data_IF_647233061450
#
_entry.id   IF_647233061450
#
_cell.length_a   1.000
_cell.length_b   1.000
_cell.length_c   1.000
_cell.angle_alpha   90.00
_cell.angle_beta   90.00
_cell.angle_gamma   90.00
#
_symmetry.space_group_name_H-M   'P 1'
#
loop_
_entity.id
_entity.type
_entity.pdbx_description
1 polymer ?
#
# COMPACT_ATOMS: atom_id res chain seq x y z
N UNK A 1 17.59 39.52 6.33
CA UNK A 1 16.76 38.72 7.24
C UNK A 1 15.69 37.97 6.51
N UNK A 2 15.01 38.52 5.64
CA UNK A 2 13.77 37.47 4.50
C UNK A 2 14.70 36.48 3.45
N UNK A 3 15.81 36.69 3.37
CA UNK A 3 16.44 36.03 2.13
C UNK A 3 17.00 34.71 3.17
N UNK A 4 17.30 34.50 4.15
CA UNK A 4 17.62 33.48 5.12
C UNK A 4 16.41 32.81 5.38
N UNK A 5 15.14 33.05 5.45
CA UNK A 5 14.38 32.87 6.07
C UNK A 5 13.84 31.89 5.01
N UNK A 6 13.39 32.24 3.91
CA UNK A 6 13.09 31.69 2.15
C UNK A 6 14.32 30.14 1.66
N UNK A 7 15.43 30.50 1.72
CA UNK A 7 15.94 29.33 1.92
C UNK A 7 16.31 28.41 2.53
N UNK A 8 15.90 28.51 3.77
CA UNK A 8 15.81 27.63 5.05
C UNK A 8 14.49 26.95 5.04
N UNK A 9 13.34 27.94 4.42
CA UNK A 9 11.98 26.91 3.89
C UNK A 9 11.69 26.40 2.82
N UNK A 10 13.03 26.58 1.48
CA UNK A 10 13.08 25.87 0.41
C UNK A 10 13.72 24.83 0.67
N UNK A 11 14.88 24.43 1.56
CA UNK A 11 15.27 23.25 2.12
C UNK A 11 14.40 22.47 2.93
N UNK A 12 13.75 22.83 3.35
CA UNK A 12 12.53 22.18 4.78
C UNK A 12 11.87 21.58 3.32
N UNK A 13 11.06 22.67 2.77
CA UNK A 13 10.12 21.83 1.25
C UNK A 13 10.71 21.06 1.13
N UNK A 14 11.70 20.83 0.15
CA UNK A 14 12.38 19.89 -0.55
C UNK A 14 12.64 18.70 0.42
N UNK A 15 13.35 18.88 1.41
CA UNK A 15 13.86 17.43 2.68
C UNK A 15 12.21 16.44 2.67
N UNK A 16 11.00 17.49 3.03
CA UNK A 16 10.02 16.81 3.25
C UNK A 16 8.90 16.29 1.97
N UNK A 17 9.69 16.66 0.87
CA UNK A 17 9.08 16.36 -0.66
C UNK A 17 9.86 15.06 -1.05
N UNK A 18 11.06 15.21 -0.69
CA UNK A 18 12.49 13.72 -0.65
C UNK A 18 11.92 12.44 -0.06
N UNK A 19 11.70 13.02 1.50
CA UNK A 19 11.02 12.10 2.65
C UNK A 19 10.13 11.23 2.45
N UNK A 20 8.96 12.19 1.58
CA UNK A 20 7.34 11.23 0.82
C UNK A 20 7.67 10.44 0.06
N UNK A 21 8.62 10.92 -0.73
CA UNK A 21 8.76 10.23 -2.14
C UNK A 21 9.46 8.96 -1.58
N UNK A 22 10.55 8.97 -1.37
CA UNK A 22 10.95 7.48 -0.41
C UNK A 22 10.10 7.06 0.13
N UNK A 23 9.31 7.84 1.03
CA UNK A 23 8.07 6.91 1.77
C UNK A 23 7.41 6.13 0.76
N UNK A 24 6.72 6.80 -0.56
CA UNK A 24 5.95 6.53 -1.39
C UNK A 24 6.88 5.24 -2.67
N UNK A 25 7.78 5.46 -2.83
CA UNK A 25 8.91 4.19 -3.60
C UNK A 25 8.47 3.12 -2.46
N UNK A 26 9.13 2.87 -1.35
CA UNK A 26 8.70 1.69 -0.15
C UNK A 26 7.88 0.98 0.04
N UNK A 27 6.54 1.68 -0.10
CA UNK A 27 5.15 1.60 -0.23
C UNK A 27 5.00 1.05 -1.21
N UNK A 28 5.14 1.00 -2.53
CA UNK A 28 5.05 0.78 -4.03
C UNK A 28 6.20 -0.73 -3.66
N UNK A 29 7.07 -0.61 -3.06
CA UNK A 29 7.41 -2.17 -3.03
C UNK A 29 6.48 -3.01 -1.87
N UNK A 30 6.00 -2.66 -1.06
CA UNK A 30 5.18 -3.18 -0.02
C UNK A 30 4.14 -3.73 -0.80
N UNK A 31 3.35 -3.02 -1.69
CA UNK A 31 2.29 -3.11 -2.56
C UNK A 31 2.70 -4.01 -3.79
N UNK A 32 3.59 -4.35 -3.99
CA UNK A 32 4.26 -5.66 -5.08
C UNK A 32 4.45 -6.45 -3.91
N UNK A 33 5.02 -6.84 -3.04
CA UNK A 33 5.12 -7.99 -2.25
C UNK A 33 3.78 -8.36 -1.76
N UNK A 34 3.07 -7.71 -1.16
CA UNK A 34 1.48 -7.97 -0.79
C UNK A 34 1.14 -8.82 -1.93
N UNK A 35 1.02 -7.96 -3.45
CA UNK A 35 0.74 -9.09 -4.56
C UNK A 35 1.48 -10.12 -4.95
N UNK A 36 2.19 -10.27 -4.52
CA UNK A 36 3.22 -11.53 -4.91
C UNK A 36 3.16 -12.56 -3.67
N UNK A 37 3.57 -12.13 -2.65
CA UNK A 37 3.28 -13.37 -1.64
C UNK A 37 2.28 -13.38 -0.53
N UNK A 38 2.04 -14.09 0.26
CA UNK A 38 0.50 -14.37 0.90
C UNK A 38 1.55 -13.64 2.23
N UNK A 39 1.37 -13.00 2.45
CA UNK A 39 2.07 -12.10 4.16
C UNK A 39 1.05 -10.81 4.52
N UNK A 40 0.21 -10.84 5.57
CA UNK A 40 -0.22 -9.63 6.32
C UNK A 40 0.39 -8.79 6.63
N UNK A 41 1.64 -8.76 6.91
CA UNK A 41 2.59 -7.82 7.22
C UNK A 41 2.78 -6.87 6.07
N UNK A 42 2.98 -7.00 5.10
CA UNK A 42 2.71 -6.38 3.85
C UNK A 42 1.78 -5.45 3.78
N UNK A 43 0.32 -6.00 4.23
CA UNK A 43 -0.92 -5.40 4.56
C UNK A 43 -1.17 -4.41 5.54
N UNK A 44 -0.13 -4.63 6.68
CA UNK A 44 0.39 -4.24 8.39
C UNK A 44 0.93 -2.84 8.15
N UNK A 45 1.84 -2.84 7.04
CA UNK A 45 3.07 -1.94 6.42
C UNK A 45 2.35 -0.94 6.43
N UNK A 46 1.19 -1.11 4.87
CA UNK A 46 0.92 0.17 4.06
C UNK A 46 -0.26 0.70 5.02
N UNK A 47 -1.05 0.36 5.77
CA UNK A 47 -1.65 0.54 6.46
C UNK A 47 -1.09 1.48 7.68
N UNK A 48 -0.43 1.05 8.51
CA UNK A 48 0.57 1.84 9.26
C UNK A 48 0.79 3.12 8.79
N UNK A 49 1.58 2.90 7.72
CA UNK A 49 2.10 4.20 6.93
C UNK A 49 1.49 5.02 6.25
N UNK A 50 0.08 4.63 6.21
CA UNK A 50 -1.01 6.00 5.49
C UNK A 50 -1.16 6.46 6.94
N UNK A 51 -1.16 6.09 8.31
CA UNK A 51 -1.79 6.60 9.42
C UNK A 51 -0.61 7.16 9.85
N UNK A 52 0.72 7.27 10.11
CA UNK A 52 1.86 8.03 10.73
C UNK A 52 2.10 8.81 9.69
N UNK A 53 1.48 9.16 8.65
CA UNK A 53 2.72 9.53 7.57
C UNK A 53 2.39 10.20 6.33
N UNK A 54 2.29 11.67 6.06
CA UNK A 54 1.56 12.06 4.38
C UNK A 54 2.35 11.02 3.66
N UNK A 55 1.30 10.35 2.77
CA UNK A 55 1.05 9.49 1.64
C UNK A 55 0.86 9.90 0.70
N UNK A 56 1.00 10.07 -0.97
CA UNK A 56 0.41 9.92 -2.17
C UNK A 56 0.01 8.50 -2.68
N UNK A 57 -0.90 8.23 -2.39
CA UNK A 57 -1.63 6.85 -2.97
C UNK A 57 -1.66 6.36 -4.49
N UNK A 58 -1.51 7.79 -4.97
CA UNK A 58 -1.38 7.47 -6.56
C UNK A 58 0.35 7.58 -6.92
N UNK A 59 1.46 8.32 -5.91
CA UNK A 59 2.93 7.95 -6.23
C UNK A 59 3.02 6.56 -5.77
N UNK A 60 2.31 5.95 -4.74
CA UNK A 60 2.50 4.78 -4.20
C UNK A 60 2.05 3.37 -5.57
N UNK A 61 0.80 3.81 -6.09
CA UNK A 61 0.60 2.99 -7.20
C UNK A 61 1.23 3.03 -8.56
N UNK A 62 2.11 4.26 -8.87
CA UNK A 62 2.51 4.75 -9.90
C UNK A 62 3.96 3.67 -9.42
N UNK A 63 4.99 3.82 -8.58
CA UNK A 63 6.07 2.83 -8.32
C UNK A 63 5.58 1.90 -8.45
N UNK A 64 4.66 1.23 -7.61
CA UNK A 64 4.38 -0.36 -7.83
C UNK A 64 4.04 -0.54 -9.10
N UNK A 65 3.39 -0.15 -10.01
CA UNK A 65 3.48 -0.53 -12.23
C UNK A 65 4.87 -0.02 -12.44
N UNK A 66 5.65 0.42 -12.41
CA UNK A 66 7.03 0.69 -12.59
C UNK A 66 7.70 -0.32 -12.58
N UNK A 67 8.03 -0.76 -10.71
CA UNK A 67 8.38 -2.49 -10.56
C UNK A 67 8.03 -3.33 -10.98
N UNK A 68 6.58 -3.14 -11.42
CA UNK A 68 5.96 -4.40 -12.55
C UNK A 68 6.50 -4.74 -13.76
N UNK A 69 6.86 -3.26 -14.50
CA UNK A 69 6.99 -2.95 -15.35
C UNK A 69 8.45 -3.59 -15.99
N UNK A 70 9.52 -3.23 -15.04
CA UNK A 70 10.77 -3.37 -14.93
C UNK A 70 10.92 -4.98 -14.65
N UNK A 71 10.10 -5.51 -14.26
CA UNK A 71 9.96 -7.27 -14.11
C UNK A 71 9.25 -7.64 -15.13
N UNK A 72 8.67 -7.22 -16.09
CA UNK A 72 8.14 -7.57 -16.98
C UNK A 72 6.88 -8.25 -16.88
N UNK A 73 6.30 -7.78 -15.66
CA UNK A 73 4.20 -8.43 -15.63
C UNK A 73 3.70 -6.72 -15.57
N UNK A 74 2.35 -7.92 -15.63
CA UNK A 74 0.99 -6.71 -15.40
C UNK A 74 0.21 -7.02 -15.06
N UNK A 75 -0.29 -6.27 -13.92
CA UNK A 75 -1.66 -6.46 -13.26
C UNK A 75 -2.80 -5.66 -13.40
N UNK A 76 -4.23 -6.42 -13.83
CA UNK A 76 -5.15 -5.06 -13.33
C UNK A 76 -5.70 -5.03 -12.23
N UNK A 77 -6.66 -3.78 -12.08
CA UNK A 77 -7.03 -4.05 -10.68
C UNK A 77 -7.95 -5.14 -10.35
N UNK A 78 -8.86 -5.80 -11.41
CA UNK A 78 -9.63 -6.86 -11.12
C UNK A 78 -8.80 -8.47 -10.57
N UNK A 79 -7.65 -8.42 -11.31
CA UNK A 79 -6.31 -9.52 -10.54
C UNK A 79 -6.18 -9.54 -9.47
N UNK A 80 -5.99 -7.92 -9.02
CA UNK A 80 -5.03 -7.45 -7.14
C UNK A 80 -6.76 -7.63 -6.41
N UNK A 81 -7.45 -7.51 -6.71
CA UNK A 81 -8.69 -7.27 -6.49
C UNK A 81 -9.16 -8.75 -5.59
N UNK A 82 -9.35 -9.83 -6.55
CA UNK A 82 -9.36 -10.90 -6.54
C UNK A 82 -8.27 -11.45 -5.83
N UNK A 83 -7.16 -11.48 -5.69
CA UNK A 83 -5.84 -12.01 -5.10
C UNK A 83 -6.26 -11.61 -3.66
N UNK A 84 -6.35 -10.29 -3.52
CA UNK A 84 -6.60 -9.84 -2.40
C UNK A 84 -7.73 -10.59 -1.36
N UNK A 85 -8.75 -10.47 -1.72
CA UNK A 85 -9.95 -11.49 -1.55
C UNK A 85 -9.73 -12.76 -0.80
N UNK A 86 -8.96 -13.69 -2.23
CA UNK A 86 -8.40 -14.57 -1.90
C UNK A 86 -7.35 -14.99 -0.17
N UNK A 87 -6.75 -13.97 -0.32
CA UNK A 87 -5.98 -13.87 1.00
C UNK A 87 -6.73 -13.77 1.81
N UNK A 88 -7.22 -13.00 2.20
CA UNK A 88 -8.63 -12.51 2.89
C UNK A 88 -9.28 -13.89 3.68
N UNK A 89 -9.88 -14.81 3.04
CA UNK A 89 -10.85 -15.89 3.01
C UNK A 89 -9.21 -17.03 3.95
N UNK A 90 -7.82 -16.70 3.77
CA UNK A 90 -7.21 -17.44 4.16
C UNK A 90 -7.09 -17.30 5.87
N UNK A 91 -7.49 -17.94 6.55
CA UNK A 91 -6.89 -17.69 8.09
C UNK A 91 -5.91 -18.02 8.52
N UNK A 92 -4.98 -18.53 7.59
CA UNK A 92 -3.61 -18.68 7.89
C UNK A 92 -2.90 -17.14 7.67
N UNK A 93 -3.29 -16.84 6.33
CA UNK A 93 -2.92 -15.22 6.03
C UNK A 93 -3.40 -14.34 7.30
N UNK A 94 -4.63 -14.24 7.76
CA UNK A 94 -5.56 -13.61 8.66
C UNK A 94 -4.36 -13.46 9.78
N UNK A 95 -3.95 -14.35 10.45
CA UNK A 95 -3.24 -14.72 11.63
C UNK A 95 -1.71 -14.58 11.40
N UNK A 96 -1.60 -14.12 10.54
CA UNK A 96 0.48 -14.44 10.40
C UNK A 96 1.55 -13.56 11.17
N UNK A 97 0.72 -12.65 11.24
CA UNK A 97 1.13 -11.19 12.19
C UNK A 97 1.03 -11.01 13.39
N UNK A 98 0.35 -12.29 13.54
CA UNK A 98 -0.26 -11.74 15.30
C UNK A 98 0.83 -11.99 16.60
N UNK A 99 1.78 -12.71 16.06
CA UNK A 99 3.10 -12.95 17.03
C UNK A 99 4.20 -11.77 16.69
N UNK A 100 3.95 -10.79 16.03
CA UNK A 100 4.40 -10.08 15.49
C UNK A 100 4.28 -8.71 16.13
N UNK A 101 3.07 -8.67 16.45
CA UNK A 101 2.30 -7.52 16.73
C UNK A 101 2.82 -7.08 18.56
N UNK A 102 3.27 -5.97 18.34
CA UNK A 102 3.81 -5.25 20.19
C UNK A 102 1.89 -5.21 20.71
N UNK A 103 1.94 -5.57 22.09
CA UNK A 103 0.89 -5.92 22.58
C UNK A 103 -0.27 -4.46 22.99
N UNK A 104 0.14 -3.82 22.09
CA UNK A 104 -1.07 -2.25 21.99
C UNK A 104 -1.35 -1.70 21.26
N UNK A 105 -0.45 -2.64 19.82
CA UNK A 105 -0.83 -1.89 18.51
C UNK A 105 -2.48 -2.28 18.10
N UNK A 106 -3.34 -1.38 17.90
CA UNK A 106 -4.64 -2.11 17.24
C UNK A 106 -4.40 -2.04 15.75
N UNK A 107 -5.25 -3.46 15.60
CA UNK A 107 -4.55 -3.12 13.89
C UNK A 107 -6.07 -4.56 14.00
N UNK A 108 -6.41 -4.03 12.65
CA UNK A 108 -7.89 -4.65 12.37
C UNK A 108 -7.24 -4.96 10.75
N UNK A 109 -7.27 -6.21 9.86
CA UNK A 109 -7.19 -6.69 8.70
C UNK A 109 -7.70 -6.00 8.25
N UNK A 110 -9.59 -5.96 8.32
CA UNK A 110 -10.40 -5.45 7.12
C UNK A 110 -10.14 -4.27 6.89
N UNK A 111 -9.71 -3.48 7.97
CA UNK A 111 -9.54 -1.82 8.12
C UNK A 111 -8.70 -1.71 6.98
N UNK A 112 -7.54 -2.52 7.07
CA UNK A 112 -6.26 -2.40 6.18
C UNK A 112 -7.04 -3.07 5.02
N UNK A 113 -7.54 -3.57 4.74
CA UNK A 113 -7.91 -4.19 3.59
C UNK A 113 -9.06 -2.85 2.69
N UNK A 114 -9.48 -2.72 3.49
CA UNK A 114 -10.28 -1.49 3.12
C UNK A 114 -9.40 -0.53 2.26
N UNK A 115 -8.20 0.08 3.07
CA UNK A 115 -7.56 0.94 3.19
C UNK A 115 -7.21 0.84 1.57
N UNK A 116 -6.42 -0.68 1.43
CA UNK A 116 -5.47 -1.28 -0.07
C UNK A 116 -6.67 -0.88 -0.87
N UNK A 117 -8.11 -1.47 -0.97
CA UNK A 117 -8.76 -1.93 -2.05
C UNK A 117 -9.32 -0.62 -2.13
N UNK A 118 -9.27 0.54 -1.64
CA UNK A 118 -10.64 1.70 -1.51
C UNK A 118 -9.21 3.13 -2.09
N UNK A 119 -8.12 3.18 -1.78
CA UNK A 119 -7.15 3.96 -1.59
C UNK A 119 -6.04 3.49 -3.26
N UNK A 120 -5.80 2.55 -2.91
CA UNK A 120 -4.60 1.71 -4.04
C UNK A 120 -5.26 1.02 -4.98
N UNK A 121 -5.63 -0.16 -4.90
CA UNK A 121 -6.30 -0.60 -6.06
C UNK A 121 -7.20 -0.13 -6.66
N UNK A 122 -8.12 1.25 -6.57
CA UNK A 122 -9.11 1.71 -7.12
C UNK A 122 -8.29 2.37 -8.14
N UNK A 123 -6.75 2.50 -7.81
CA UNK A 123 -6.33 3.32 -9.54
C UNK A 123 -5.53 2.91 -9.55
N UNK A 124 -5.88 1.61 -9.81
CA UNK A 124 -4.94 0.68 -11.28
C UNK A 124 -5.56 0.36 -12.24
N UNK A 125 -5.17 0.39 -13.37
CA UNK A 125 -5.53 0.22 -14.49
C UNK A 125 -6.86 -1.21 -14.39
N UNK A 126 -7.93 -0.71 -15.55
CA UNK A 126 -8.35 -1.76 -15.63
C UNK A 126 -10.22 -1.85 -14.74
N UNK A 127 -10.93 -2.43 -15.31
CA UNK A 127 -12.03 -2.39 -14.81
C UNK A 127 -12.02 -3.40 -13.09
N UNK A 128 -13.30 -2.92 -12.11
CA UNK A 128 -13.10 -3.66 -10.72
C UNK A 128 -13.61 -5.00 -11.05
N UNK A 129 -13.05 -5.72 -9.95
CA UNK A 129 -13.60 -7.27 -10.03
C UNK A 129 -14.87 -7.02 -9.33
N UNK A 130 -15.60 -7.75 -10.04
CA UNK A 130 -17.37 -8.35 -10.24
C UNK A 130 -17.51 -9.37 -8.81
N UNK A 131 -16.46 -9.88 -8.41
CA UNK A 131 -16.24 -10.92 -7.05
C UNK A 131 -16.49 -12.18 -8.24
N UNK A 132 -16.49 -13.46 -6.89
CA UNK A 132 -16.82 -14.85 -8.05
C UNK A 132 -17.70 -15.21 -7.05
N UNK A 133 -18.77 -15.22 -7.40
CA UNK A 133 -20.03 -15.67 -7.56
C UNK A 133 -20.01 -16.64 -6.49
N UNK A 134 -20.13 -16.28 -5.10
CA UNK A 134 -20.11 -17.28 -3.53
C UNK A 134 -21.81 -18.03 -4.35
N UNK A 135 -21.17 -19.05 -5.04
CA UNK A 135 -22.56 -20.13 -4.57
C UNK A 135 -22.83 -20.56 -3.32
N UNK A 136 -23.98 -19.95 -3.14
CA UNK A 136 -24.63 -20.20 -1.94
C UNK A 136 -24.52 -21.11 -0.83
#
# INVERSE_FOLDING_TARGET
MQDSQVEQDLILSRALVENTYHLDELLGTKLRALYQRKKSRDLFDLWTAHRSAEVDPQRVVSCFLRYLDEGGHRVSRAEFEANLAAKLADGMFTRDIEPLLAPRVAWDIEDAARYVRDELLARLPGDPWKGGEAES
#
